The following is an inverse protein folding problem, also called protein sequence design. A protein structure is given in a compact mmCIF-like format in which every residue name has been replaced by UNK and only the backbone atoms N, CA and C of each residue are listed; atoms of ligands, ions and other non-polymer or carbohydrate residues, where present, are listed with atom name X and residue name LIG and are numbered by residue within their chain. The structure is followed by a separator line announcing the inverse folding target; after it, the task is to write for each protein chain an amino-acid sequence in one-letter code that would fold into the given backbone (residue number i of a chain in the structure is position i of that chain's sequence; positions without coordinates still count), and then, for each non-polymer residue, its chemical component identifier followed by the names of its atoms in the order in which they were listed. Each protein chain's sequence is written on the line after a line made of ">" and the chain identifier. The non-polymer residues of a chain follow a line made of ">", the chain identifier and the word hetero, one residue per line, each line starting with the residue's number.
data_IF_963972249520
#
_entry.id   IF_963972249520
#
_cell.length_a   1.000
_cell.length_b   1.000
_cell.length_c   1.000
_cell.angle_alpha   90.00
_cell.angle_beta   90.00
_cell.angle_gamma   90.00
#
_symmetry.space_group_name_H-M   'P 1'
#
loop_
_entity.id
_entity.type
_entity.pdbx_description
1 polymer ?
#
# COMPACT_ATOMS: atom_id res chain seq x y z
N UNK A 1 6.97 5.78 10.67
CA UNK A 1 6.33 4.13 10.42
C UNK A 1 6.91 3.44 10.46
N UNK A 2 6.54 2.31 11.69
CA UNK A 2 7.57 1.06 12.21
C UNK A 2 6.91 0.38 10.94
N UNK A 3 7.88 -0.58 11.21
CA UNK A 3 7.39 -1.54 9.77
C UNK A 3 6.30 -2.49 9.89
N UNK A 4 5.25 -2.56 9.31
CA UNK A 4 3.90 -3.64 9.54
C UNK A 4 4.38 -5.09 9.10
N UNK A 5 5.00 -5.41 8.24
CA UNK A 5 5.27 -6.43 8.05
C UNK A 5 6.38 -7.42 9.12
N UNK A 6 6.67 -7.63 10.29
CA UNK A 6 7.22 -8.44 10.81
C UNK A 6 6.47 -9.69 10.80
N UNK A 7 7.79 -10.51 11.35
CA UNK A 7 7.44 -12.34 10.96
C UNK A 7 5.92 -12.40 11.77
N UNK A 8 5.54 -11.67 12.79
CA UNK A 8 3.95 -12.52 12.80
C UNK A 8 3.26 -11.37 12.23
N UNK A 9 3.13 -10.63 11.69
CA UNK A 9 1.94 -10.22 10.65
C UNK A 9 2.20 -10.54 9.63
N UNK A 10 3.25 -10.73 8.81
CA UNK A 10 3.29 -11.51 7.76
C UNK A 10 3.16 -13.25 8.23
N UNK A 11 3.21 -13.45 9.22
CA UNK A 11 2.42 -15.37 9.62
C UNK A 11 0.51 -14.90 9.42
N UNK A 12 0.52 -14.12 10.42
CA UNK A 12 -0.84 -13.28 10.48
C UNK A 12 -1.68 -13.63 9.06
N UNK A 13 -0.87 -12.51 7.94
CA UNK A 13 -1.75 -12.01 6.33
C UNK A 13 -1.78 -13.35 6.00
N UNK A 14 -1.05 -14.35 5.83
CA UNK A 14 -0.36 -15.37 5.17
C UNK A 14 -1.47 -16.45 5.09
N UNK A 15 -1.58 -16.81 6.54
CA UNK A 15 -2.28 -17.32 7.21
C UNK A 15 -4.19 -17.73 7.40
N UNK A 16 -4.74 -15.67 7.27
CA UNK A 16 -5.91 -15.84 6.66
C UNK A 16 -6.35 -15.69 5.67
N UNK A 17 -5.15 -15.75 4.45
CA UNK A 17 -5.63 -16.81 3.54
C UNK A 17 -5.51 -17.91 2.80
N UNK A 18 -5.30 -18.94 3.87
CA UNK A 18 -6.06 -20.24 3.95
C UNK A 18 -7.06 -20.87 4.53
N UNK A 19 -8.22 -21.52 3.95
CA UNK A 19 -9.25 -22.20 4.58
C UNK A 19 -8.21 -23.14 5.77
N UNK A 20 -8.54 -22.47 7.27
CA UNK A 20 -8.68 -22.94 8.32
C UNK A 20 -6.81 -23.24 8.99
N UNK A 21 -5.98 -22.46 9.20
CA UNK A 21 -4.53 -22.81 9.63
C UNK A 21 -5.06 -22.88 11.61
N UNK A 22 -4.27 -23.44 12.24
CA UNK A 22 -4.36 -23.00 13.78
C UNK A 22 -3.15 -22.16 13.78
N UNK A 23 -3.70 -20.75 13.73
CA UNK A 23 -3.03 -19.70 13.41
C UNK A 23 -2.41 -19.58 15.04
N UNK A 24 -2.67 -20.49 16.28
CA UNK A 24 -2.11 -20.25 17.43
C UNK A 24 -0.69 -20.75 17.47
N UNK A 25 -0.83 -21.50 17.02
CA UNK A 25 0.70 -22.67 16.47
C UNK A 25 1.75 -21.75 15.79
N UNK A 26 1.55 -21.19 15.41
CA UNK A 26 2.80 -20.05 14.15
C UNK A 26 3.26 -18.78 14.93
N UNK A 27 2.26 -18.17 15.53
CA UNK A 27 2.33 -16.66 16.46
C UNK A 27 3.81 -16.73 17.32
N UNK A 28 3.91 -17.83 18.09
CA UNK A 28 5.14 -17.62 19.14
C UNK A 28 6.07 -18.89 19.09
N UNK A 29 6.25 -19.57 17.49
CA UNK A 29 7.88 -20.29 16.89
C UNK A 29 9.20 -18.72 17.58
N UNK A 30 10.00 -19.77 17.90
CA UNK A 30 11.36 -19.01 18.12
C UNK A 30 12.47 -20.11 17.54
N UNK A 31 12.32 -20.74 17.64
CA UNK A 31 13.24 -21.83 16.68
C UNK A 31 13.18 -21.78 15.58
N UNK A 32 14.60 -21.89 14.28
CA UNK A 32 14.42 -21.67 13.12
C UNK A 32 13.89 -23.00 12.50
N UNK A 33 13.69 -24.44 12.90
CA UNK A 33 13.31 -25.08 11.92
C UNK A 33 11.70 -25.38 12.49
N UNK A 34 11.22 -24.65 13.23
CA UNK A 34 9.50 -24.79 13.36
C UNK A 34 9.20 -23.20 12.00
N UNK A 35 9.94 -22.42 12.12
CA UNK A 35 9.60 -21.15 11.32
C UNK A 35 9.81 -21.57 9.65
N UNK A 36 10.86 -22.75 9.42
CA UNK A 36 10.93 -22.91 8.17
C UNK A 36 9.43 -24.10 7.93
N UNK A 37 9.19 -24.80 9.20
CA UNK A 37 8.02 -25.78 8.55
C UNK A 37 6.63 -24.45 8.82
N UNK A 38 6.77 -23.57 9.15
CA UNK A 38 5.36 -22.53 9.17
C UNK A 38 5.73 -22.37 7.81
N UNK A 39 6.65 -21.57 7.12
CA UNK A 39 6.75 -21.07 5.90
C UNK A 39 6.67 -22.22 4.68
N UNK A 40 6.93 -23.14 4.56
CA UNK A 40 6.42 -24.56 3.63
C UNK A 40 4.59 -24.28 3.90
N UNK A 41 4.47 -24.09 5.26
CA UNK A 41 2.52 -24.86 5.52
C UNK A 41 2.19 -23.54 4.63
N UNK A 42 2.35 -22.02 4.93
CA UNK A 42 1.76 -21.16 4.52
C UNK A 42 2.39 -20.51 3.04
N UNK A 43 3.17 -21.48 1.92
CA UNK A 43 3.70 -21.44 0.84
C UNK A 43 4.22 -20.25 0.56
N UNK A 44 5.25 -19.94 1.75
CA UNK A 44 6.10 -18.95 2.05
C UNK A 44 7.31 -19.16 1.62
N UNK A 45 8.61 -18.27 1.66
CA UNK A 45 9.86 -18.58 1.54
C UNK A 45 10.69 -18.65 2.82
N UNK A 46 11.35 -19.95 2.65
CA UNK A 46 11.67 -20.71 4.31
C UNK A 46 12.78 -19.54 4.77
N UNK A 47 13.88 -19.58 3.70
CA UNK A 47 15.13 -18.04 4.13
C UNK A 47 14.36 -16.86 4.61
N UNK A 48 13.55 -16.18 3.76
CA UNK A 48 12.89 -14.78 4.11
C UNK A 48 12.36 -14.69 5.19
N UNK A 49 11.48 -15.54 5.63
CA UNK A 49 10.62 -15.99 6.75
C UNK A 49 11.66 -15.73 8.00
N UNK A 50 12.82 -16.73 7.99
CA UNK A 50 13.85 -16.71 9.33
C UNK A 50 14.06 -15.76 9.21
N UNK A 51 15.35 -14.78 7.89
CA UNK A 51 15.30 -13.10 7.58
C UNK A 51 14.64 -12.39 8.12
N UNK A 52 13.12 -12.54 8.52
CA UNK A 52 12.27 -11.34 8.85
C UNK A 52 12.06 -11.54 10.10
N UNK A 53 12.22 -12.68 10.89
CA UNK A 53 11.69 -12.97 12.18
C UNK A 53 13.46 -12.68 12.87
N UNK A 54 14.53 -12.71 12.17
CA UNK A 54 16.02 -12.08 12.51
C UNK A 54 15.81 -10.49 12.66
N UNK A 55 14.96 -9.99 12.21
CA UNK A 55 15.08 -8.91 11.86
C UNK A 55 16.65 -8.43 10.59
N UNK A 56 16.66 -9.31 10.18
CA UNK A 56 17.98 -9.25 9.66
C UNK A 56 17.52 -8.48 7.96
N UNK A 57 16.18 -8.51 7.70
CA UNK A 57 15.40 -7.39 6.86
C UNK A 57 15.21 -6.22 6.77
N UNK A 58 15.55 -5.28 6.66
CA UNK A 58 14.67 -3.95 7.01
C UNK A 58 14.86 -3.28 5.50
N UNK A 59 13.88 -2.38 4.70
CA UNK A 59 13.52 -1.84 3.89
C UNK A 59 14.38 -0.60 3.43
N UNK A 60 15.25 -0.35 2.63
CA UNK A 60 16.58 0.33 2.98
C UNK A 60 15.51 2.39 2.86
N UNK A 61 15.79 2.69 3.86
CA UNK A 61 14.85 4.17 3.49
C UNK A 61 15.23 4.96 2.79
N UNK A 62 15.33 5.10 1.63
CA UNK A 62 14.90 6.17 0.25
C UNK A 62 14.25 7.13 0.22
N UNK A 63 14.68 8.59 0.07
CA UNK A 63 14.36 9.59 0.37
C UNK A 63 14.04 9.71 -1.46
N UNK A 64 13.05 10.01 -1.86
CA UNK A 64 12.80 10.07 -3.10
C UNK A 64 12.10 11.82 -3.60
N UNK A 65 12.66 12.57 -3.80
CA UNK A 65 12.46 13.77 -4.35
C UNK A 65 11.39 13.76 -4.99
N UNK A 66 10.47 14.90 -4.29
CA UNK A 66 8.96 15.05 -4.90
C UNK A 66 8.03 14.00 -4.65
N UNK A 67 8.56 13.15 -4.02
CA UNK A 67 7.20 12.05 -3.53
C UNK A 67 7.04 12.40 -2.27
N UNK A 68 5.48 12.48 -1.97
CA UNK A 68 4.74 13.01 -0.71
C UNK A 68 3.66 11.85 -0.30
N UNK A 69 3.87 11.38 0.84
CA UNK A 69 2.76 10.69 1.09
C UNK A 69 1.82 11.35 2.62
N UNK A 70 0.47 10.60 2.21
CA UNK A 70 -1.03 11.42 2.99
C UNK A 70 -1.19 10.41 3.30
N UNK A 71 -1.39 10.11 4.59
CA UNK A 71 -1.83 9.01 5.62
C UNK A 71 -3.48 9.51 5.87
N UNK A 72 -4.34 8.57 5.21
CA UNK A 72 -5.63 8.96 6.06
C UNK A 72 -6.53 7.44 6.86
N UNK A 73 -7.22 7.70 8.14
CA UNK A 73 -7.64 6.60 8.76
C UNK A 73 -8.87 6.03 7.99
N UNK A 74 -8.48 4.46 8.55
CA UNK A 74 -9.92 3.61 8.03
C UNK A 74 -9.59 2.49 9.22
N UNK A 75 -10.94 2.99 9.82
CA UNK A 75 -11.34 1.93 10.82
C UNK A 75 -9.86 1.99 11.74
N UNK A 76 -9.31 0.68 12.29
CA UNK A 76 -8.64 0.61 13.23
C UNK A 76 -6.94 0.39 12.51
N UNK A 77 -7.12 1.10 11.27
CA UNK A 77 -5.65 0.65 10.54
C UNK A 77 -5.66 2.01 9.82
N UNK A 78 -4.62 2.79 8.79
CA UNK A 78 -4.49 3.50 7.99
C UNK A 78 -4.22 3.05 6.84
N UNK A 79 -4.83 3.94 5.81
CA UNK A 79 -4.39 3.64 3.95
C UNK A 79 -3.45 5.26 3.80
N UNK A 80 -2.59 4.66 2.99
CA UNK A 80 -1.79 5.99 2.67
C UNK A 80 -1.97 5.81 0.78
N UNK A 81 -2.09 7.20 0.75
CA UNK A 81 -2.14 7.85 -1.13
C UNK A 81 -0.27 9.10 -1.34
N UNK A 82 -0.09 8.48 -2.55
CA UNK A 82 1.16 9.09 -2.62
C UNK A 82 1.05 10.39 -4.27
N UNK A 83 1.66 11.31 -3.62
CA UNK A 83 1.56 12.51 -4.81
C UNK A 83 3.56 12.91 -5.20
N UNK A 84 3.49 12.21 -6.54
CA UNK A 84 4.85 12.25 -7.24
C UNK A 84 4.71 13.75 -8.10
N UNK A 85 6.05 14.61 -7.57
CA UNK A 85 5.85 16.17 -8.31
C UNK A 85 6.80 16.09 -9.41
N UNK A 86 7.11 16.49 -10.64
CA UNK A 86 8.46 17.01 -10.91
C UNK A 86 8.81 18.27 -10.74
N UNK A 87 9.75 18.70 -10.29
CA UNK A 87 10.18 19.56 -9.59
C UNK A 87 9.83 21.03 -10.95
N UNK A 88 10.59 20.98 -11.85
CA UNK A 88 10.43 21.32 -12.67
C UNK A 88 9.41 22.14 -13.55
N UNK A 89 8.22 20.91 -13.72
CA UNK A 89 6.99 21.81 -14.30
C UNK A 89 5.93 21.68 -13.30
N UNK A 90 6.18 21.53 -11.78
CA UNK A 90 5.50 21.10 -10.64
C UNK A 90 3.84 20.27 -11.28
N UNK A 91 4.29 19.65 -11.99
CA UNK A 91 3.13 18.29 -12.84
C UNK A 91 2.94 17.07 -11.70
N UNK A 92 2.32 16.68 -11.66
CA UNK A 92 1.66 15.69 -10.25
C UNK A 92 1.60 14.57 -10.81
N UNK A 93 1.31 13.47 -10.04
CA UNK A 93 0.75 11.95 -10.42
C UNK A 93 0.65 11.99 -8.99
N UNK A 94 -0.91 11.66 -8.60
CA UNK A 94 -1.84 11.16 -7.65
C UNK A 94 -1.32 9.40 -7.58
N UNK A 95 -1.11 8.48 -6.46
CA UNK A 95 -1.60 7.49 -6.65
C UNK A 95 -2.41 6.93 -5.30
N UNK A 96 -3.20 6.48 -5.74
CA UNK A 96 -4.50 5.68 -4.56
C UNK A 96 -5.17 7.63 -4.03
N UNK A 97 -6.19 7.22 -3.51
CA UNK A 97 -7.02 8.10 -2.87
C UNK A 97 -7.27 8.22 -1.62
N UNK A 98 -7.01 7.44 -1.10
CA UNK A 98 -7.50 7.26 0.32
C UNK A 98 -8.72 7.10 0.75
N UNK A 99 -8.87 7.58 2.37
CA UNK A 99 -10.21 7.78 2.95
C UNK A 99 -10.67 9.32 3.08
N UNK A 100 -9.51 10.29 2.82
CA UNK A 100 -9.81 11.78 3.23
C UNK A 100 -8.66 12.28 1.85
N UNK A 101 -9.42 13.07 1.16
CA UNK A 101 -8.89 13.89 0.02
C UNK A 101 -8.50 15.60 0.52
N UNK A 102 -8.51 15.87 2.28
CA UNK A 102 -8.22 17.22 2.32
C UNK A 102 -7.35 17.50 2.39
N UNK A 103 -6.24 16.69 2.98
CA UNK A 103 -5.05 16.69 3.11
C UNK A 103 -4.14 16.84 1.63
N UNK A 104 -4.84 15.99 0.47
CA UNK A 104 -3.52 16.13 -0.56
C UNK A 104 -4.74 17.15 -1.37
N UNK A 105 -5.72 17.87 -1.27
CA UNK A 105 -6.02 19.17 -2.32
C UNK A 105 -5.49 20.45 -1.72
N UNK A 106 -5.21 20.33 0.01
CA UNK A 106 -4.73 21.07 0.55
C UNK A 106 -3.38 21.40 0.24
N UNK A 107 -2.47 20.33 0.02
CA UNK A 107 -1.34 20.02 -0.34
C UNK A 107 -0.89 20.73 -1.93
N UNK A 108 -1.75 20.18 -2.84
CA UNK A 108 -1.98 20.59 -3.92
C UNK A 108 -1.95 22.11 -4.86
N UNK A 109 -3.26 22.74 -3.83
CA UNK A 109 -3.25 23.79 -3.78
C UNK A 109 -2.47 25.25 -3.34
N UNK A 110 -1.84 24.39 -2.22
CA UNK A 110 -0.72 25.54 -1.63
C UNK A 110 0.67 25.29 -2.39
N UNK A 111 0.95 24.37 -2.89
CA UNK A 111 1.75 24.10 -4.04
C UNK A 111 1.46 24.59 -5.28
N UNK A 112 0.64 24.79 -5.77
CA UNK A 112 0.33 25.07 -6.58
C UNK A 112 0.38 23.94 -8.56
N UNK A 113 0.10 22.81 -7.43
CA UNK A 113 0.46 21.66 -8.55
C UNK A 113 -0.46 21.61 -9.91
N UNK A 114 0.07 20.82 -10.98
CA UNK A 114 -1.00 20.40 -12.15
C UNK A 114 -1.27 18.99 -11.74
N UNK A 115 -2.02 18.26 -11.31
CA UNK A 115 -2.15 16.84 -11.47
C UNK A 115 -2.68 16.70 -13.12
N UNK A 116 -1.80 15.66 -13.23
CA UNK A 116 -2.22 15.17 -15.18
C UNK A 116 -2.85 14.03 -14.77
N UNK A 117 -2.90 12.81 -13.50
CA UNK A 117 -3.15 11.45 -13.90
C UNK A 117 -3.33 10.70 -12.57
N UNK A 118 -4.26 10.15 -12.25
CA UNK A 118 -4.45 9.36 -10.72
C UNK A 118 -4.21 7.77 -11.39
N UNK A 119 -3.34 7.23 -10.71
CA UNK A 119 -2.96 5.62 -10.95
C UNK A 119 -3.58 5.34 -9.11
N UNK A 120 -4.54 3.99 -9.45
CA UNK A 120 -5.57 3.07 -8.73
C UNK A 120 -4.32 1.87 -8.65
N UNK A 121 -3.56 1.85 -7.28
CA UNK A 121 -2.78 0.45 -7.02
C UNK A 121 -3.33 -1.08 -7.55
N UNK A 122 -4.62 -1.00 -6.50
CA UNK A 122 -5.79 -1.72 -6.30
C UNK A 122 -6.97 -1.36 -5.88
N UNK A 123 -8.45 -1.47 -6.05
CA UNK A 123 -9.39 -1.71 -6.04
C UNK A 123 -10.32 -1.74 -4.26
N UNK A 124 -9.48 -2.06 -3.54
CA UNK A 124 -9.89 -2.35 -2.44
C UNK A 124 -10.58 -0.54 -2.15
N UNK A 125 -11.37 -1.16 -1.11
CA UNK A 125 -12.71 0.02 -0.57
C UNK A 125 -11.86 1.40 -0.42
N UNK A 126 -10.44 0.98 0.50
CA UNK A 126 -9.87 2.18 1.28
C UNK A 126 -8.73 3.27 0.37
N UNK A 127 -8.38 2.28 -0.54
CA UNK A 127 -7.74 3.14 -1.97
C UNK A 127 -8.59 3.89 -2.77
N UNK A 128 -9.67 3.70 -2.80
CA UNK A 128 -10.51 4.48 -4.05
C UNK A 128 -11.85 5.39 -3.31
N UNK A 129 -11.90 5.15 -1.89
CA UNK A 129 -12.73 6.06 -1.11
C UNK A 129 -13.27 7.32 -1.87
N UNK A 130 -12.35 7.53 -2.14
CA UNK A 130 -11.96 9.21 -2.44
C UNK A 130 -12.31 9.75 -4.23
N UNK A 131 -11.94 8.88 -4.65
CA UNK A 131 -12.16 8.88 -6.25
C UNK A 131 -13.11 9.61 -6.86
N UNK A 132 -14.12 9.55 -6.54
CA UNK A 132 -14.77 10.42 -6.84
C UNK A 132 -14.73 12.06 -6.92
N UNK A 133 -14.64 12.47 -5.84
CA UNK A 133 -14.34 13.63 -5.52
C UNK A 133 -12.74 14.39 -6.00
N UNK A 134 -11.90 13.25 -6.43
CA UNK A 134 -10.78 13.77 -7.33
C UNK A 134 -10.90 13.68 -8.65
N UNK A 135 -12.10 12.66 -9.10
CA UNK A 135 -12.35 12.86 -10.70
C UNK A 135 -13.22 13.98 -10.87
N UNK A 136 -14.07 14.59 -9.85
CA UNK A 136 -14.82 15.75 -9.73
C UNK A 136 -14.03 17.18 -9.81
N UNK A 137 -13.21 16.98 -9.06
CA UNK A 137 -12.07 18.58 -8.77
C UNK A 137 -11.18 18.21 -9.98
N UNK A 138 -10.15 17.29 -10.47
CA UNK A 138 -9.61 17.23 -11.34
C UNK A 138 -9.83 17.11 -12.82
N UNK A 139 -10.83 16.54 -12.85
CA UNK A 139 -11.19 16.04 -14.60
C UNK A 139 -9.98 15.27 -15.11
N UNK A 140 -9.20 14.76 -14.53
CA UNK A 140 -7.81 13.89 -14.90
C UNK A 140 -7.71 12.28 -15.33
N UNK A 141 -7.60 11.71 -16.58
CA UNK A 141 -7.70 10.26 -16.45
C UNK A 141 -6.70 9.71 -15.49
N UNK A 142 -7.71 8.44 -14.75
CA UNK A 142 -7.54 7.53 -13.99
C UNK A 142 -7.23 6.41 -14.64
N UNK A 143 -5.94 5.47 -14.19
CA UNK A 143 -5.54 4.22 -14.48
C UNK A 143 -5.86 3.40 -13.68
N UNK A 144 -5.88 2.35 -13.59
CA UNK A 144 -5.88 1.42 -13.34
C UNK A 144 -5.31 -0.27 -13.57
N UNK A 145 -4.86 -1.16 -13.05
CA UNK A 145 -4.45 -2.30 -13.64
C UNK A 145 -5.67 -3.31 -14.22
N UNK A 146 -5.06 -3.88 -15.06
CA UNK A 146 -6.28 -4.65 -16.24
C UNK A 146 -6.82 -5.38 -15.27
N UNK A 147 -6.82 -6.54 -14.20
CA UNK A 147 -7.28 -7.20 -13.91
C UNK A 147 -8.27 -6.57 -12.94
N UNK A 148 -8.04 -5.55 -12.70
CA UNK A 148 -9.03 -4.64 -11.43
C UNK A 148 -9.95 -3.55 -12.24
N UNK A 149 -10.49 -3.49 -13.46
CA UNK A 149 -11.39 -2.38 -13.76
C UNK A 149 -12.49 -2.07 -13.46
N UNK A 150 -12.44 -0.61 -13.20
CA UNK A 150 -14.05 -0.35 -12.79
C UNK A 150 -14.47 0.80 -13.74
N UNK A 151 -15.69 1.34 -13.64
CA UNK A 151 -16.44 2.30 -14.79
C UNK A 151 -15.31 3.36 -14.39
N UNK A 152 -15.27 4.09 -15.27
CA UNK A 152 -14.24 5.33 -15.20
C UNK A 152 -12.99 5.86 -15.30
N UNK A 153 -11.85 4.62 -14.72
CA UNK A 153 -10.64 4.36 -15.16
C UNK A 153 -10.25 3.43 -16.65
N UNK A 154 -9.07 4.09 -17.29
CA UNK A 154 -8.56 3.29 -18.20
C UNK A 154 -7.65 2.12 -17.68
N UNK A 155 -7.58 1.07 -18.23
CA UNK A 155 -7.26 -0.08 -17.84
C UNK A 155 -5.64 0.05 -18.82
N UNK A 156 -4.53 -0.43 -17.90
CA UNK A 156 -2.95 -0.14 -17.73
C UNK A 156 -2.37 -1.65 -17.14
N UNK A 157 -1.58 -2.32 -17.98
CA UNK A 157 -0.59 -3.31 -17.50
C UNK A 157 0.64 -3.06 -17.30
#
# INVERSE_FOLDING_TARGET
>A
MELEDLYEDIVLKASKGLENPHLEDYQNCEDEQSIREIALKLHLDPDKLVASKNGEWYPQRRQIQGLNSFESPFGAMSVNSYLTIDPSSRKALLFDTGTDSHSVFSFVDRENLEVESIFITHTHGDHVACLDQFVSRLQVPVYVHESEVFDGATPIR
#
